data_IF_595226299154
#
_entry.id   IF_595226299154
#
_cell.length_a   1.000
_cell.length_b   1.000
_cell.length_c   1.000
_cell.angle_alpha   90.00
_cell.angle_beta   90.00
_cell.angle_gamma   90.00
#
_symmetry.space_group_name_H-M   'P 1'
#
loop_
_entity.id
_entity.type
_entity.pdbx_description
1 polymer ?
#
# COMPACT_ATOMS: atom_id res chain seq x y z
N UNK A 1 27.01 -23.28 -76.79
CA UNK A 1 26.47 -22.33 -76.48
C UNK A 1 25.09 -23.33 -75.54
N UNK A 2 25.53 -22.76 -74.39
CA UNK A 2 24.10 -22.96 -73.61
C UNK A 2 23.78 -22.10 -72.87
N UNK A 3 22.41 -21.37 -72.70
CA UNK A 3 22.02 -20.32 -71.68
C UNK A 3 21.70 -21.07 -70.65
N UNK A 4 21.86 -20.78 -69.48
CA UNK A 4 21.95 -20.94 -68.15
C UNK A 4 20.05 -20.06 -67.95
N UNK A 5 19.49 -20.12 -67.79
CA UNK A 5 17.85 -19.55 -66.97
C UNK A 5 17.57 -19.74 -65.57
N UNK A 6 18.32 -18.47 -65.17
CA UNK A 6 18.09 -18.16 -63.66
C UNK A 6 16.18 -17.58 -63.34
N UNK A 7 16.14 -18.53 -62.60
CA UNK A 7 14.70 -18.54 -61.65
C UNK A 7 14.58 -17.50 -60.49
N UNK A 8 14.08 -16.31 -60.63
CA UNK A 8 13.98 -15.65 -59.66
C UNK A 8 13.00 -16.30 -58.89
N UNK A 9 12.62 -16.93 -58.05
CA UNK A 9 11.29 -16.58 -56.46
C UNK A 9 11.06 -15.92 -55.52
N UNK A 10 10.40 -15.09 -56.02
CA UNK A 10 9.74 -13.72 -55.52
C UNK A 10 9.20 -14.80 -53.65
N UNK A 11 9.93 -14.66 -52.84
CA UNK A 11 9.26 -14.88 -51.29
C UNK A 11 8.62 -13.82 -50.80
N UNK A 12 7.04 -13.91 -51.17
CA UNK A 12 6.05 -13.11 -50.56
C UNK A 12 6.18 -13.30 -48.88
N UNK A 13 6.64 -12.07 -48.02
CA UNK A 13 6.57 -12.37 -46.80
C UNK A 13 5.34 -11.59 -46.40
N UNK A 14 4.24 -12.88 -46.15
CA UNK A 14 2.98 -12.33 -45.24
C UNK A 14 3.13 -11.81 -43.96
N UNK A 15 3.15 -10.45 -43.56
CA UNK A 15 3.21 -9.69 -42.25
C UNK A 15 1.59 -10.24 -41.52
N UNK A 16 1.65 -11.48 -40.99
CA UNK A 16 0.50 -11.19 -39.64
C UNK A 16 0.94 -10.22 -38.81
N UNK A 17 -0.03 -9.26 -38.85
CA UNK A 17 -0.41 -8.45 -37.64
C UNK A 17 -0.90 -9.08 -36.85
N UNK A 18 -0.21 -9.66 -35.49
CA UNK A 18 -0.61 -10.58 -34.89
C UNK A 18 -1.07 -8.83 -33.76
N UNK A 19 -2.46 -9.07 -33.86
CA UNK A 19 -2.54 -7.68 -32.43
C UNK A 19 -2.63 -7.98 -31.25
N UNK A 20 -2.07 -7.36 -30.23
CA UNK A 20 -1.71 -7.31 -29.10
C UNK A 20 -2.89 -7.03 -28.64
N UNK A 21 -3.62 -8.60 -27.87
CA UNK A 21 -4.64 -8.02 -26.87
C UNK A 21 -4.10 -7.30 -25.68
N UNK A 22 -4.27 -6.24 -25.88
CA UNK A 22 -3.79 -5.45 -24.04
C UNK A 22 -5.35 -6.28 -23.78
N UNK A 23 -4.85 -6.48 -22.42
CA UNK A 23 -5.68 -6.32 -21.56
C UNK A 23 -6.19 -5.01 -20.79
N UNK A 24 -7.70 -4.21 -21.10
CA UNK A 24 -7.95 -3.28 -20.92
C UNK A 24 -8.54 -3.68 -19.06
N UNK A 25 -7.66 -2.87 -18.97
CA UNK A 25 -7.67 -2.93 -17.24
C UNK A 25 -9.66 -2.59 -17.12
N UNK A 26 -10.73 -3.32 -16.35
CA UNK A 26 -12.19 -2.90 -16.17
C UNK A 26 -12.29 -1.53 -15.88
N UNK A 27 -12.88 -1.04 -16.71
CA UNK A 27 -13.54 0.41 -15.53
C UNK A 27 -14.76 0.34 -14.60
N UNK A 28 -14.35 -0.11 -13.38
CA UNK A 28 -15.78 -0.65 -12.88
C UNK A 28 -15.05 0.02 -11.24
N UNK A 29 -16.17 0.63 -10.51
CA UNK A 29 -16.16 1.22 -9.58
C UNK A 29 -16.62 0.32 -8.46
N UNK A 30 -16.14 -0.04 -7.68
CA UNK A 30 -16.99 -0.78 -6.36
C UNK A 30 -17.48 0.45 -5.73
N UNK A 31 -18.45 0.58 -4.97
CA UNK A 31 -19.32 1.41 -4.38
C UNK A 31 -20.24 0.65 -3.03
N UNK A 32 -20.10 1.51 -2.18
CA UNK A 32 -21.33 0.65 -1.11
C UNK A 32 -21.72 2.24 -0.72
N UNK A 33 -23.19 1.69 0.09
CA UNK A 33 -24.12 3.09 -0.09
C UNK A 33 -24.83 2.08 1.21
N UNK A 34 -25.35 3.51 1.75
CA UNK A 34 -26.84 3.00 2.50
C UNK A 34 -27.74 3.88 2.92
N UNK A 35 -28.89 2.96 2.02
CA UNK A 35 -30.75 3.52 2.68
C UNK A 35 -31.42 3.48 3.54
N UNK A 36 -31.79 4.30 4.01
CA UNK A 36 -33.12 4.05 5.09
C UNK A 36 -34.38 4.55 4.36
N UNK A 37 -35.43 4.02 5.23
CA UNK A 37 -36.92 4.99 4.41
C UNK A 37 -37.44 5.58 5.72
N UNK A 38 -38.92 5.93 5.79
CA UNK A 38 -40.07 6.44 6.27
C UNK A 38 -39.01 7.83 7.37
N UNK A 39 -40.45 7.89 8.21
CA UNK A 39 -40.25 9.38 8.89
C UNK A 39 -41.11 8.64 10.45
N UNK A 40 -39.60 7.92 11.65
CA UNK A 40 -38.54 8.16 11.27
C UNK A 40 -37.91 7.42 10.44
N UNK A 41 -36.62 7.08 9.54
CA UNK A 41 -35.87 6.60 8.86
C UNK A 41 -34.98 5.54 9.54
N UNK A 42 -35.64 4.42 8.89
CA UNK A 42 -35.43 2.96 9.26
C UNK A 42 -34.85 2.48 8.12
N UNK A 43 -33.47 1.79 8.77
CA UNK A 43 -32.62 1.04 7.49
C UNK A 43 -33.47 0.24 6.47
N UNK A 44 -33.91 0.22 5.47
CA UNK A 44 -33.86 -0.58 4.41
C UNK A 44 -33.58 -2.04 4.48
N UNK A 45 -34.63 -2.74 4.09
CA UNK A 45 -34.08 -4.42 3.62
C UNK A 45 -34.95 -4.90 2.99
N UNK A 46 -34.13 -5.46 1.85
CA UNK A 46 -34.80 -6.14 0.86
C UNK A 46 -34.22 -6.49 -0.45
N UNK A 47 -34.95 -5.82 -1.73
CA UNK A 47 -34.74 -5.65 -3.04
C UNK A 47 -35.11 -4.59 -3.70
N UNK A 48 -33.35 -3.71 -3.82
CA UNK A 48 -34.02 -2.35 -3.76
C UNK A 48 -33.79 -1.81 -5.56
N UNK A 49 -34.40 -0.64 -6.14
CA UNK A 49 -34.14 -0.36 -6.90
C UNK A 49 -33.68 0.98 -7.44
N UNK A 50 -32.31 1.04 -8.17
CA UNK A 50 -31.18 1.92 -7.93
C UNK A 50 -30.61 2.59 -9.22
N UNK A 51 -30.87 3.65 -9.29
CA UNK A 51 -30.41 4.31 -10.53
C UNK A 51 -28.55 5.32 -9.97
N UNK A 52 -27.82 5.39 -11.56
CA UNK A 52 -26.49 5.71 -10.65
C UNK A 52 -26.18 6.37 -12.06
N UNK A 53 -25.54 7.62 -11.77
CA UNK A 53 -24.77 8.48 -12.65
C UNK A 53 -23.44 9.32 -11.82
N UNK A 54 -22.79 9.91 -12.80
CA UNK A 54 -21.31 10.34 -12.59
C UNK A 54 -21.34 11.71 -12.87
N UNK A 55 -21.94 12.94 -12.28
CA UNK A 55 -22.17 14.03 -12.61
C UNK A 55 -21.19 14.74 -12.20
N UNK A 56 -21.02 16.30 -12.82
CA UNK A 56 -20.00 17.12 -12.07
C UNK A 56 -20.31 18.21 -11.18
N UNK A 57 -19.50 18.78 -10.46
CA UNK A 57 -19.56 19.39 -8.69
C UNK A 57 -21.16 20.31 -8.59
N UNK A 58 -21.56 20.69 -9.77
CA UNK A 58 -23.16 21.23 -9.71
C UNK A 58 -24.40 20.30 -9.81
N UNK A 59 -24.07 19.36 -10.25
CA UNK A 59 -24.93 18.32 -11.22
C UNK A 59 -25.82 18.69 -12.32
N UNK A 60 -25.09 19.82 -13.11
CA UNK A 60 -25.86 20.62 -14.57
C UNK A 60 -25.66 19.12 -15.57
N UNK A 61 -24.23 18.81 -15.25
CA UNK A 61 -23.85 17.94 -16.63
C UNK A 61 -23.58 16.55 -15.87
N UNK A 62 -23.83 15.23 -16.80
CA UNK A 62 -23.76 13.55 -16.45
C UNK A 62 -22.60 13.54 -17.45
N UNK A 63 -21.69 12.49 -17.19
CA UNK A 63 -20.51 11.93 -17.92
C UNK A 63 -20.79 10.69 -17.93
N UNK A 64 -21.69 9.77 -17.10
CA UNK A 64 -21.86 9.03 -17.78
C UNK A 64 -23.81 8.35 -16.68
N UNK A 65 -24.08 7.59 -16.96
CA UNK A 65 -25.32 7.00 -16.49
C UNK A 65 -25.68 5.14 -16.25
N UNK A 66 -25.86 4.83 -15.49
CA UNK A 66 -25.88 3.09 -15.18
C UNK A 66 -26.52 2.52 -16.76
N UNK A 67 -27.61 3.13 -17.22
CA UNK A 67 -28.02 2.46 -18.95
C UNK A 67 -27.58 3.50 -19.87
N UNK A 68 -26.85 4.78 -20.15
CA UNK A 68 -26.69 5.17 -21.21
C UNK A 68 -27.37 6.29 -21.38
N UNK A 69 -28.66 6.60 -20.65
CA UNK A 69 -29.93 7.15 -21.14
C UNK A 69 -29.54 8.61 -19.79
N UNK A 70 -30.71 9.32 -19.54
CA UNK A 70 -30.92 10.57 -18.86
C UNK A 70 -30.14 11.86 -18.91
N UNK A 71 -28.85 12.10 -19.86
CA UNK A 71 -28.15 12.84 -19.45
C UNK A 71 -28.17 14.06 -18.30
N UNK A 72 -28.15 14.89 -18.06
CA UNK A 72 -28.86 15.30 -16.88
C UNK A 72 -29.55 15.44 -15.82
N UNK A 73 -30.67 14.24 -16.48
CA UNK A 73 -31.66 13.98 -15.68
C UNK A 73 -31.66 12.15 -14.98
N UNK A 74 -32.71 11.59 -14.54
CA UNK A 74 -32.39 10.35 -14.05
C UNK A 74 -32.70 9.57 -14.90
N UNK A 75 -31.51 8.28 -14.58
CA UNK A 75 -31.87 7.57 -15.73
C UNK A 75 -32.85 6.95 -15.87
N UNK A 76 -33.34 6.14 -17.19
CA UNK A 76 -34.33 5.81 -17.55
C UNK A 76 -34.77 4.31 -16.95
N UNK A 77 -33.93 3.46 -16.54
CA UNK A 77 -33.88 2.35 -16.14
C UNK A 77 -32.93 1.77 -14.97
N UNK A 78 -33.23 0.94 -14.02
CA UNK A 78 -32.74 0.79 -12.83
C UNK A 78 -32.20 -0.59 -12.54
N UNK A 79 -30.83 -0.47 -11.60
CA UNK A 79 -30.46 -1.64 -11.59
C UNK A 79 -30.58 -2.26 -9.96
N UNK A 80 -31.19 -3.44 -10.12
CA UNK A 80 -32.02 -4.18 -8.59
C UNK A 80 -30.71 -4.85 -8.21
N UNK A 81 -30.34 -4.19 -6.46
CA UNK A 81 -29.89 -4.71 -6.00
C UNK A 81 -30.19 -5.38 -4.38
N UNK A 82 -29.62 -6.49 -3.94
CA UNK A 82 -29.96 -6.50 -2.30
C UNK A 82 -29.45 -5.58 -1.30
N UNK A 83 -30.58 -5.10 -0.42
CA UNK A 83 -30.09 -4.52 1.02
C UNK A 83 -29.93 -5.05 1.89
N UNK A 84 -29.02 -5.04 2.27
CA UNK A 84 -29.00 -5.51 4.10
C UNK A 84 -28.94 -4.59 4.75
N UNK A 85 -29.82 -4.76 6.00
CA UNK A 85 -29.69 -3.77 7.10
C UNK A 85 -29.30 -2.08 6.52
N UNK A 86 -30.09 -1.96 5.62
CA UNK A 86 -29.94 -0.45 4.66
C UNK A 86 -28.47 -0.62 4.20
N UNK A 87 -27.58 -1.48 3.54
CA UNK A 87 -26.58 -1.92 3.15
C UNK A 87 -26.80 -2.46 1.96
N UNK A 88 -26.23 -1.42 1.24
CA UNK A 88 -25.87 -2.43 -0.50
C UNK A 88 -24.68 -2.08 -0.96
N UNK A 89 -24.02 -3.00 -2.01
CA UNK A 89 -22.62 -2.57 -2.62
C UNK A 89 -23.21 -3.21 -4.08
N UNK A 90 -22.23 -2.04 -5.08
CA UNK A 90 -22.53 -2.12 -6.76
C UNK A 90 -21.15 -1.87 -6.82
N UNK A 91 -21.30 -2.83 -8.36
CA UNK A 91 -19.94 -2.48 -9.06
C UNK A 91 -20.33 -1.68 -10.88
N UNK A 92 -20.37 -0.05 -10.33
CA UNK A 92 -20.51 0.52 -11.41
C UNK A 92 -19.58 0.30 -12.89
N UNK A 93 -20.16 0.68 -14.17
CA UNK A 93 -19.34 0.06 -14.97
C UNK A 93 -19.47 -1.63 -15.29
N UNK A 94 -19.68 -2.26 -14.38
CA UNK A 94 -20.05 -3.65 -14.45
C UNK A 94 -21.01 -4.42 -15.81
N UNK A 95 -20.47 -4.44 -17.02
CA UNK A 95 -21.87 -4.55 -17.76
C UNK A 95 -22.44 -5.72 -17.85
N UNK A 96 -22.22 -6.62 -16.54
CA UNK A 96 -22.65 -8.19 -16.44
C UNK A 96 -23.83 -7.77 -15.54
N UNK A 97 -24.04 -6.51 -15.12
CA UNK A 97 -24.91 -6.66 -14.25
C UNK A 97 -25.94 -5.90 -15.33
N UNK A 98 -27.25 -6.03 -15.02
CA UNK A 98 -28.65 -5.95 -16.28
C UNK A 98 -28.51 -4.44 -15.88
N UNK A 99 -28.64 -3.44 -17.00
CA UNK A 99 -29.09 -1.83 -17.23
C UNK A 99 -27.61 -1.39 -16.12
N UNK A 100 -26.34 -1.80 -16.60
CA UNK A 100 -25.37 -1.34 -16.24
C UNK A 100 -24.48 -1.07 -17.54
N UNK A 101 -24.16 0.26 -17.93
CA UNK A 101 -23.12 0.09 -19.24
C UNK A 101 -21.82 0.67 -18.59
N UNK A 102 -20.66 0.22 -19.67
CA UNK A 102 -19.42 0.57 -19.18
C UNK A 102 -18.99 1.76 -18.62
N UNK A 103 -18.31 2.44 -18.19
CA UNK A 103 -17.79 3.74 -17.85
C UNK A 103 -16.75 3.94 -18.48
N UNK A 104 -17.20 4.94 -19.83
CA UNK A 104 -16.03 5.49 -20.39
C UNK A 104 -14.24 6.42 -19.49
N UNK A 105 -13.25 6.10 -19.93
CA UNK A 105 -12.60 6.76 -19.47
C UNK A 105 -12.41 8.04 -19.41
N UNK A 106 -13.13 8.94 -20.12
CA UNK A 106 -13.08 10.25 -20.47
C UNK A 106 -13.87 10.68 -18.76
N UNK A 107 -14.34 10.22 -18.32
CA UNK A 107 -15.33 10.36 -17.25
C UNK A 107 -14.55 11.15 -16.52
N UNK A 108 -13.55 10.41 -15.93
CA UNK A 108 -12.15 10.88 -14.73
C UNK A 108 -10.98 11.51 -15.59
N UNK A 109 -11.44 12.02 -16.47
CA UNK A 109 -10.34 12.99 -17.44
C UNK A 109 -10.94 14.48 -16.12
N UNK A 110 -11.98 14.67 -15.62
CA UNK A 110 -12.81 15.38 -14.95
C UNK A 110 -12.29 15.73 -14.09
N UNK A 111 -11.85 17.25 -13.89
CA UNK A 111 -11.70 17.24 -11.95
C UNK A 111 -12.26 17.00 -10.91
N UNK A 112 -13.52 17.44 -11.06
CA UNK A 112 -14.42 16.95 -10.12
C UNK A 112 -15.41 16.14 -10.64
N UNK A 113 -15.61 14.93 -10.52
CA UNK A 113 -16.72 13.94 -10.26
C UNK A 113 -17.14 13.12 -9.28
N UNK A 114 -18.34 13.42 -9.31
CA UNK A 114 -19.37 13.11 -8.08
C UNK A 114 -20.48 11.67 -8.51
N UNK A 115 -20.56 10.90 -7.85
CA UNK A 115 -22.10 10.09 -7.79
C UNK A 115 -23.20 10.75 -7.23
N UNK A 116 -24.00 10.62 -7.66
CA UNK A 116 -25.48 10.72 -7.94
C UNK A 116 -26.20 9.41 -7.63
N UNK A 117 -27.20 9.30 -6.90
CA UNK A 117 -27.61 8.20 -6.44
C UNK A 117 -29.06 8.18 -6.33
N UNK A 118 -30.05 7.55 -7.27
CA UNK A 118 -31.42 7.48 -6.87
C UNK A 118 -31.67 6.18 -6.38
N UNK A 119 -32.90 6.05 -5.40
CA UNK A 119 -33.27 4.80 -4.76
C UNK A 119 -34.60 4.91 -5.01
N UNK A 120 -35.28 3.38 -5.11
CA UNK A 120 -37.02 3.00 -5.13
C UNK A 120 -36.90 1.92 -4.36
N UNK A 121 -37.54 2.14 -3.14
CA UNK A 121 -37.47 0.85 -2.50
C UNK A 121 -39.37 0.27 -2.73
N UNK A 122 -39.92 0.61 -4.13
CA UNK A 122 -40.94 -0.02 -4.80
C UNK A 122 -42.45 0.45 -3.86
N UNK A 123 -42.35 1.35 -3.12
CA UNK A 123 -43.68 1.91 -2.55
C UNK A 123 -44.37 2.88 -3.31
N UNK A 124 -45.43 3.50 -3.01
CA UNK A 124 -46.02 4.60 -4.12
C UNK A 124 -45.11 5.94 -4.23
N UNK A 125 -43.90 6.47 -3.42
CA UNK A 125 -43.31 7.11 -2.89
C UNK A 125 -42.56 7.07 -4.69
N UNK A 126 -42.44 6.17 -5.21
CA UNK A 126 -41.14 6.17 -6.64
C UNK A 126 -39.59 6.42 -6.16
N UNK A 127 -38.91 6.48 -7.32
CA UNK A 127 -37.50 6.49 -7.21
C UNK A 127 -36.78 8.12 -6.33
N UNK A 128 -36.28 8.10 -5.78
CA UNK A 128 -35.83 9.04 -4.49
C UNK A 128 -34.23 9.75 -4.77
N UNK A 129 -33.90 11.03 -5.01
CA UNK A 129 -32.77 11.40 -5.10
C UNK A 129 -32.17 11.57 -3.97
N UNK A 130 -31.17 10.48 -3.56
CA UNK A 130 -30.08 10.38 -2.54
C UNK A 130 -29.35 11.53 -3.05
N UNK A 131 -29.49 12.27 -1.33
CA UNK A 131 -28.68 14.06 -1.43
C UNK A 131 -27.70 13.73 0.00
N UNK A 132 -26.27 14.43 -0.37
CA UNK A 132 -25.42 14.82 -1.15
C UNK A 132 -25.23 14.13 -2.44
N UNK A 133 -24.74 14.34 -3.26
CA UNK A 133 -24.21 13.89 -3.94
C UNK A 133 -22.44 13.66 -3.71
N UNK A 134 -21.99 12.26 -3.78
CA UNK A 134 -20.67 12.07 -2.84
C UNK A 134 -19.42 12.26 -4.14
N UNK A 135 -18.78 12.72 -3.65
CA UNK A 135 -17.53 13.38 -4.55
C UNK A 135 -16.68 11.76 -4.84
N UNK A 136 -16.43 11.27 -5.80
CA UNK A 136 -15.44 10.12 -6.15
C UNK A 136 -14.00 10.75 -6.41
N UNK A 137 -13.32 10.84 -5.18
CA UNK A 137 -12.01 10.67 -5.30
C UNK A 137 -11.08 9.67 -5.98
N UNK A 138 -10.82 9.98 -7.33
CA UNK A 138 -10.04 9.28 -7.66
C UNK A 138 -8.65 8.37 -7.00
N UNK A 139 -8.43 7.42 -6.96
CA UNK A 139 -6.85 6.69 -6.74
C UNK A 139 -6.39 7.46 -8.30
N UNK A 140 -5.37 8.71 -8.39
CA UNK A 140 -5.26 8.93 -9.61
C UNK A 140 -4.65 8.38 -10.39
N UNK A 141 -4.04 7.42 -10.15
CA UNK A 141 -3.41 6.29 -10.95
C UNK A 141 -4.09 5.52 -12.18
N UNK A 142 -4.94 4.21 -10.98
CA UNK A 142 -5.68 3.47 -11.60
C UNK A 142 -6.49 3.95 -13.06
N UNK A 143 -7.07 5.07 -13.22
CA UNK A 143 -7.80 5.54 -13.84
C UNK A 143 -7.22 6.34 -15.21
N UNK A 144 -5.63 6.75 -14.82
CA UNK A 144 -5.11 7.51 -16.03
C UNK A 144 -4.52 6.44 -17.02
N UNK A 145 -4.08 5.19 -16.40
CA UNK A 145 -4.19 4.33 -17.54
C UNK A 145 -4.81 3.52 -18.34
N UNK A 146 -5.84 3.51 -18.39
CA UNK A 146 -6.84 3.85 -19.06
C UNK A 146 -7.08 4.63 -19.68
N UNK A 147 -7.34 6.04 -19.92
CA UNK A 147 -7.74 7.31 -20.61
C UNK A 147 -6.47 7.62 -21.71
N UNK A 148 -5.78 6.88 -22.11
CA UNK A 148 -4.67 7.38 -23.57
C UNK A 148 -5.82 7.76 -24.44
N UNK A 149 -5.90 8.92 -25.18
CA UNK A 149 -6.53 9.13 -26.61
C UNK A 149 -5.78 8.10 -27.85
N UNK A 150 -6.90 6.96 -28.30
CA UNK A 150 -6.33 6.31 -29.27
C UNK A 150 -5.20 7.34 -30.30
N UNK A 151 -3.88 6.49 -30.05
CA UNK A 151 -2.35 6.80 -30.82
C UNK A 151 -1.77 7.67 -29.66
N UNK A 152 -1.89 8.09 -28.60
CA UNK A 152 -1.58 8.92 -27.95
C UNK A 152 -0.30 7.72 -27.17
N UNK A 153 0.79 7.54 -27.11
CA UNK A 153 2.01 6.75 -26.40
C UNK A 153 2.50 7.32 -24.96
N UNK A 154 2.13 6.74 -24.36
CA UNK A 154 3.18 7.42 -23.04
C UNK A 154 4.31 6.64 -23.02
N UNK A 155 5.66 7.53 -23.50
CA UNK A 155 7.05 7.44 -23.17
C UNK A 155 7.12 6.59 -22.43
N UNK A 156 8.05 5.56 -22.76
CA UNK A 156 8.75 4.00 -21.90
C UNK A 156 9.20 4.60 -20.75
N UNK A 157 9.80 5.66 -20.71
CA UNK A 157 10.27 6.43 -19.33
C UNK A 157 9.20 7.60 -18.75
N UNK A 158 7.90 7.50 -18.76
CA UNK A 158 7.11 7.61 -18.41
C UNK A 158 6.00 6.43 -17.56
N UNK A 159 6.14 5.44 -17.71
CA UNK A 159 5.43 4.25 -17.09
C UNK A 159 6.42 4.05 -16.57
N UNK A 160 6.36 4.16 -15.07
CA UNK A 160 7.34 4.04 -14.11
C UNK A 160 6.35 2.68 -13.24
N UNK A 161 6.63 1.50 -13.41
CA UNK A 161 6.06 0.18 -12.72
C UNK A 161 6.57 0.53 -11.49
N UNK A 162 6.32 -0.20 -10.58
CA UNK A 162 7.02 -0.23 -9.43
C UNK A 162 8.15 -1.12 -9.57
N UNK A 163 9.38 -1.32 -9.34
CA UNK A 163 9.95 -2.29 -9.07
C UNK A 163 9.46 -3.87 -8.63
N UNK A 164 10.10 -5.08 -9.21
CA UNK A 164 9.91 -6.14 -8.87
C UNK A 164 9.72 -6.56 -7.34
N UNK A 165 8.31 -7.03 -6.54
CA UNK A 165 8.19 -6.98 -5.33
C UNK A 165 8.11 -5.97 -4.45
N UNK A 166 8.18 -4.49 -4.99
CA UNK A 166 7.41 -3.04 -4.08
C UNK A 166 6.27 -2.76 -4.72
N UNK A 167 5.50 -1.59 -3.99
CA UNK A 167 4.55 -1.37 -4.31
C UNK A 167 4.78 0.17 -3.80
N UNK A 168 3.94 0.87 -4.75
CA UNK A 168 3.86 2.24 -4.96
C UNK A 168 2.92 3.36 -3.95
N UNK A 169 3.63 3.48 -3.05
CA UNK A 169 3.53 4.43 -2.05
C UNK A 169 2.73 5.89 -2.53
N UNK A 170 1.71 6.24 -2.84
CA UNK A 170 1.39 7.81 -3.16
C UNK A 170 1.73 8.68 -2.31
N UNK A 171 1.94 9.94 -2.74
CA UNK A 171 2.94 11.09 -2.01
C UNK A 171 1.40 11.43 -1.78
N UNK A 172 1.72 12.21 -0.35
CA UNK A 172 0.28 13.23 0.14
C UNK A 172 0.14 13.49 1.71
N UNK A 173 -0.75 14.11 1.99
CA UNK A 173 -0.92 14.52 3.71
C UNK A 173 -1.61 13.18 4.00
N UNK A 174 -1.38 12.76 5.30
CA UNK A 174 -1.92 12.22 6.45
C UNK A 174 -1.52 12.31 7.53
N UNK A 175 -2.82 11.84 8.64
CA UNK A 175 -2.23 12.21 10.23
C UNK A 175 -1.85 10.94 10.48
N UNK A 176 -0.61 11.34 11.11
CA UNK A 176 0.80 10.72 11.58
C UNK A 176 0.18 10.45 13.37
N UNK A 177 0.29 9.14 13.93
CA UNK A 177 0.41 9.11 15.28
C UNK A 177 -1.09 8.39 16.35
N UNK A 178 -1.51 8.26 17.12
CA UNK A 178 -2.52 7.73 17.64
C UNK A 178 -3.77 8.60 17.68
N UNK A 179 -4.63 8.60 16.45
CA UNK A 179 -6.03 9.02 16.43
C UNK A 179 -7.29 8.75 17.23
N UNK A 180 -7.24 7.15 17.81
CA UNK A 180 -7.87 6.60 18.23
C UNK A 180 -7.75 6.67 20.16
N UNK A 181 -8.54 7.94 20.62
CA UNK A 181 -9.01 8.23 21.83
C UNK A 181 -8.64 7.61 23.00
N UNK A 182 -9.49 6.15 22.53
CA UNK A 182 -9.22 5.04 23.66
C UNK A 182 -7.95 4.42 23.92
N UNK A 183 -7.23 4.49 22.82
CA UNK A 183 -6.07 3.98 22.85
C UNK A 183 -4.75 4.82 24.14
N UNK A 184 -5.04 5.16 25.26
CA UNK A 184 -4.64 5.93 26.34
C UNK A 184 -3.13 5.35 26.59
N UNK A 185 -2.55 4.34 26.27
CA UNK A 185 -1.23 3.68 26.32
C UNK A 185 -0.16 4.06 25.40
N UNK A 186 -0.35 4.56 23.98
CA UNK A 186 0.11 5.40 23.40
C UNK A 186 0.57 6.85 23.68
N UNK A 187 1.11 7.26 24.48
CA UNK A 187 1.83 8.86 24.70
C UNK A 187 2.81 9.21 23.70
N UNK A 188 3.39 8.61 22.98
CA UNK A 188 4.54 9.25 22.10
C UNK A 188 4.60 9.59 20.76
N UNK A 189 3.03 9.35 20.59
CA UNK A 189 2.68 8.96 19.32
C UNK A 189 1.56 10.53 19.30
N UNK A 190 1.71 11.70 19.82
CA UNK A 190 0.52 12.36 19.46
C UNK A 190 -0.27 12.41 17.85
N UNK A 191 -0.89 12.71 17.42
CA UNK A 191 -1.21 12.73 15.94
C UNK A 191 -1.05 14.47 15.66
N UNK A 192 -0.21 14.14 14.37
CA UNK A 192 0.44 15.28 13.68
C UNK A 192 0.02 15.24 12.15
N UNK A 193 -0.48 16.25 11.64
CA UNK A 193 -0.60 16.33 9.72
C UNK A 193 0.87 16.03 9.63
N UNK A 194 1.18 15.13 8.53
CA UNK A 194 2.79 14.74 8.01
C UNK A 194 2.14 14.76 6.29
N UNK A 195 3.13 15.45 5.46
CA UNK A 195 2.80 15.12 4.13
C UNK A 195 4.19 14.29 3.74
N UNK A 196 4.08 13.13 3.21
CA UNK A 196 5.36 11.97 2.78
C UNK A 196 5.22 12.19 1.06
N UNK A 197 6.29 12.37 0.70
CA UNK A 197 6.52 12.28 -1.29
C UNK A 197 6.20 10.71 -1.46
N UNK A 198 6.05 10.64 -2.69
CA UNK A 198 5.97 9.48 -3.48
C UNK A 198 7.03 8.30 -3.31
N UNK A 199 7.11 7.14 -2.71
CA UNK A 199 8.12 6.10 -3.07
C UNK A 199 7.70 4.80 -3.51
N UNK A 200 8.74 3.79 -3.20
CA UNK A 200 8.22 2.32 -3.39
C UNK A 200 8.80 1.79 -2.13
N UNK A 201 8.18 0.74 -1.52
CA UNK A 201 8.38 0.09 -0.68
C UNK A 201 8.32 -1.43 -1.13
N UNK A 202 9.14 -2.50 -0.57
CA UNK A 202 9.39 -3.47 -0.33
C UNK A 202 7.34 -3.83 0.21
N UNK A 203 7.11 -5.39 -0.66
CA UNK A 203 5.79 -5.79 -0.53
C UNK A 203 5.74 -6.31 0.91
N UNK A 204 6.91 -6.99 0.78
CA UNK A 204 6.98 -7.49 2.18
C UNK A 204 8.39 -7.20 3.12
N UNK A 205 8.22 -7.59 4.70
CA UNK A 205 9.30 -8.03 5.03
C UNK A 205 10.69 -8.59 4.31
N UNK A 206 11.62 -7.77 4.06
CA UNK A 206 12.91 -9.02 3.43
C UNK A 206 12.83 -10.47 4.15
N UNK A 207 12.72 -11.30 3.30
CA UNK A 207 12.81 -12.17 2.92
C UNK A 207 14.20 -12.83 3.76
N UNK A 208 14.39 -14.09 4.28
CA UNK A 208 16.47 -14.64 4.22
C UNK A 208 16.12 -14.75 3.11
N UNK A 209 15.96 -15.24 2.48
CA UNK A 209 16.82 -15.87 0.78
C UNK A 209 17.00 -14.44 -0.03
N UNK A 210 16.14 -13.73 0.26
CA UNK A 210 16.74 -11.98 -0.10
C UNK A 210 18.10 -11.31 0.51
N UNK A 211 17.85 -11.54 1.45
CA UNK A 211 18.64 -11.07 2.85
C UNK A 211 20.52 -11.89 2.33
N UNK A 212 20.59 -13.23 2.07
CA UNK A 212 21.61 -14.06 1.76
C UNK A 212 21.94 -13.89 0.36
N UNK A 213 21.13 -13.58 -0.69
CA UNK A 213 21.59 -13.05 -1.63
C UNK A 213 22.44 -11.97 -2.05
N UNK A 214 22.00 -10.83 -1.43
CA UNK A 214 22.86 -9.50 -1.26
C UNK A 214 24.54 -10.25 0.01
N UNK A 215 23.72 -10.57 1.11
CA UNK A 215 25.24 -11.09 1.96
C UNK A 215 25.98 -11.25 0.93
N UNK A 216 25.90 -12.47 0.45
CA UNK A 216 26.93 -13.10 -0.40
C UNK A 216 27.83 -12.12 -1.69
N UNK A 217 27.05 -11.51 -2.11
CA UNK A 217 27.79 -10.47 -3.22
C UNK A 217 28.03 -9.14 -2.57
N UNK A 218 27.48 -9.06 -1.14
CA UNK A 218 28.36 -7.97 -0.21
C UNK A 218 29.97 -8.32 0.40
N UNK A 219 29.93 -9.55 0.91
CA UNK A 219 31.42 -10.20 1.57
C UNK A 219 32.00 -10.11 0.25
N UNK A 220 31.86 -10.39 -1.16
CA UNK A 220 32.90 -10.06 -2.35
C UNK A 220 33.19 -9.00 -2.42
N UNK A 221 32.24 -7.87 -2.14
CA UNK A 221 32.03 -6.13 -2.35
C UNK A 221 32.67 -5.29 -1.22
N UNK A 222 33.20 -5.79 -0.34
CA UNK A 222 34.05 -5.40 0.82
C UNK A 222 33.10 -4.50 1.86
N UNK A 223 31.93 -5.41 1.96
CA UNK A 223 30.90 -5.07 3.37
C UNK A 223 31.00 -6.01 4.37
N UNK A 224 31.18 -5.68 5.29
CA UNK A 224 30.68 -6.45 6.88
C UNK A 224 29.68 -5.99 7.03
N UNK A 225 28.81 -7.46 7.81
CA UNK A 225 27.35 -7.42 8.52
C UNK A 225 27.13 -8.85 8.95
N UNK A 226 25.94 -9.09 9.80
CA UNK A 226 25.77 -9.84 10.24
C UNK A 226 25.47 -11.01 8.97
N UNK A 227 25.56 -12.38 8.84
CA UNK A 227 24.67 -13.31 8.02
C UNK A 227 23.20 -13.19 8.09
N UNK A 228 22.59 -12.67 9.03
CA UNK A 228 20.92 -12.65 9.50
C UNK A 228 20.92 -13.94 10.18
N UNK A 229 19.39 -14.56 10.26
CA UNK A 229 18.76 -15.39 10.92
C UNK A 229 17.59 -15.52 10.02
N UNK A 230 16.49 -16.75 10.26
CA UNK A 230 15.25 -16.58 9.26
C UNK A 230 15.04 -18.31 9.89
N UNK A 231 13.98 -18.74 9.98
CA UNK A 231 13.35 -19.51 10.30
C UNK A 231 13.43 -20.58 8.89
N UNK A 232 13.21 -20.04 7.44
CA UNK A 232 13.32 -20.93 6.63
C UNK A 232 13.58 -19.25 5.61
N UNK A 233 13.70 -19.84 4.20
CA UNK A 233 13.90 -19.19 3.03
C UNK A 233 13.30 -18.01 2.51
N UNK A 234 11.61 -17.92 3.00
CA UNK A 234 10.49 -16.93 2.70
C UNK A 234 10.12 -16.51 3.98
N UNK A 235 10.77 -17.00 5.06
CA UNK A 235 10.51 -16.21 6.19
C UNK A 235 11.59 -14.86 6.31
N UNK A 236 10.87 -13.76 7.38
CA UNK A 236 11.74 -12.46 7.69
C UNK A 236 13.01 -12.69 8.25
N UNK A 237 13.47 -12.28 7.27
CA UNK A 237 15.59 -11.70 8.08
C UNK A 237 15.18 -11.50 9.60
N UNK A 238 16.29 -11.97 10.77
CA UNK A 238 15.88 -11.60 11.82
C UNK A 238 17.34 -11.80 12.37
N UNK A 239 17.41 -11.29 13.58
CA UNK A 239 18.71 -11.09 14.35
C UNK A 239 20.03 -10.33 13.55
N UNK A 240 19.52 -9.20 12.99
CA UNK A 240 19.90 -8.14 12.52
C UNK A 240 20.23 -7.39 12.76
N UNK A 241 21.01 -6.34 13.67
CA UNK A 241 21.24 -4.93 13.81
C UNK A 241 20.90 -3.89 12.97
N UNK A 242 20.34 -2.72 13.23
CA UNK A 242 20.08 -1.55 12.34
C UNK A 242 21.85 -0.92 11.25
N UNK A 243 22.63 -1.31 12.32
CA UNK A 243 24.20 -1.68 11.13
C UNK A 243 24.16 -1.95 10.20
N UNK A 244 23.76 -3.62 10.71
CA UNK A 244 23.77 -4.23 9.39
C UNK A 244 22.51 -4.05 8.19
N UNK A 245 21.34 -3.62 8.84
CA UNK A 245 20.45 -3.54 7.51
C UNK A 245 20.83 -1.96 6.69
N UNK A 246 21.27 -1.22 7.31
CA UNK A 246 21.86 0.13 6.62
C UNK A 246 22.75 -0.08 5.44
N UNK A 247 24.12 -1.17 5.95
CA UNK A 247 25.16 -1.54 5.06
C UNK A 247 24.46 -2.57 3.80
N UNK A 248 23.27 -3.46 4.35
CA UNK A 248 22.71 -4.10 3.47
C UNK A 248 21.90 -3.52 2.49
N UNK A 249 21.40 -2.13 3.07
CA UNK A 249 20.78 -1.15 1.77
C UNK A 249 21.74 -0.96 0.96
N UNK A 250 22.46 -0.46 1.32
CA UNK A 250 23.96 0.09 0.48
C UNK A 250 24.42 -1.25 -0.43
N UNK A 251 24.68 -2.48 0.26
CA UNK A 251 25.19 -3.49 -0.39
C UNK A 251 24.20 -3.87 -1.85
N UNK A 252 22.40 -4.03 -1.32
CA UNK A 252 21.47 -4.06 -2.66
C UNK A 252 21.81 -3.28 -3.18
N UNK A 253 21.80 -1.98 -2.95
CA UNK A 253 22.22 -0.65 -3.99
C UNK A 253 22.90 -0.84 -5.24
N UNK A 254 24.04 -1.27 -5.22
CA UNK A 254 25.27 -1.09 -5.04
C UNK A 254 25.19 -2.19 -6.63
N UNK A 255 24.89 -3.52 -5.71
CA UNK A 255 24.42 -4.97 -6.69
C UNK A 255 23.28 -4.95 -7.96
N UNK A 256 22.38 -3.81 -7.37
CA UNK A 256 21.34 -3.38 -8.54
C UNK A 256 21.81 -2.34 -9.47
N UNK A 257 22.95 -2.12 -9.26
CA UNK A 257 23.83 -0.68 -10.01
C UNK A 257 23.15 0.72 -9.93
N UNK A 258 22.51 0.76 -8.55
CA UNK A 258 22.39 1.76 -8.15
C UNK A 258 23.04 2.78 -7.28
N UNK A 259 22.83 4.13 -7.09
CA UNK A 259 24.01 4.92 -6.23
C UNK A 259 23.34 4.95 -4.18
N UNK A 260 24.36 3.97 -3.69
CA UNK A 260 23.98 4.01 -2.06
C UNK A 260 23.39 4.93 -1.84
N UNK A 261 22.88 5.04 -0.21
CA UNK A 261 22.21 6.53 0.11
C UNK A 261 22.90 6.45 1.37
N UNK A 262 23.66 5.47 2.19
CA UNK A 262 24.18 5.99 3.40
C UNK A 262 26.01 6.11 3.05
N UNK A 263 26.48 6.97 3.58
CA UNK A 263 27.55 7.41 3.87
C UNK A 263 28.20 7.67 5.03
N UNK A 264 29.65 7.26 5.15
CA UNK A 264 30.73 7.76 6.91
C UNK A 264 30.95 9.21 6.74
N UNK A 265 31.27 10.12 5.64
CA UNK A 265 31.07 11.43 6.33
C UNK A 265 30.61 12.31 5.43
N UNK A 266 30.28 14.01 5.85
CA UNK A 266 29.33 14.43 5.44
C UNK A 266 29.39 15.04 3.89
N UNK A 267 30.75 14.78 3.35
CA UNK A 267 30.87 15.03 1.93
C UNK A 267 30.20 13.83 0.94
N UNK A 268 29.43 12.83 1.71
CA UNK A 268 28.64 11.73 1.04
C UNK A 268 30.08 11.22 -0.25
N UNK A 269 31.38 10.76 0.23
CA UNK A 269 32.39 10.23 -0.95
C UNK A 269 32.66 8.97 0.00
N UNK A 270 32.61 8.67 0.85
CA UNK A 270 33.19 7.12 1.54
C UNK A 270 31.85 6.60 1.86
N UNK A 271 31.35 5.42 1.05
CA UNK A 271 29.83 4.61 1.65
C UNK A 271 30.22 3.88 2.06
N UNK A 272 29.24 3.81 3.20
CA UNK A 272 29.12 2.89 4.33
C UNK A 272 29.52 1.64 4.16
N UNK A 273 30.06 0.62 4.57
CA UNK A 273 30.52 -0.32 4.57
C UNK A 273 30.38 -1.50 5.59
N UNK A 274 31.20 -0.82 6.40
CA UNK A 274 31.60 -1.76 7.69
C UNK A 274 31.45 -0.69 8.47
N UNK A 275 32.06 -1.70 9.87
CA UNK A 275 31.68 -0.80 11.13
C UNK A 275 30.33 -0.48 11.66
N UNK A 276 30.11 -0.27 13.00
CA UNK A 276 28.86 0.62 13.59
C UNK A 276 28.80 1.69 13.49
N UNK A 277 28.67 2.58 12.65
CA UNK A 277 28.97 3.65 12.60
C UNK A 277 27.21 4.66 12.53
N UNK A 278 27.00 5.25 13.77
CA UNK A 278 25.86 6.48 14.09
C UNK A 278 25.89 7.65 12.75
N UNK A 279 25.47 6.73 11.38
CA UNK A 279 25.05 8.02 10.36
C UNK A 279 23.81 9.25 10.45
N UNK A 280 24.46 10.23 10.52
CA UNK A 280 23.55 11.26 10.76
C UNK A 280 22.83 11.70 9.02
N UNK A 281 21.52 12.69 9.32
CA UNK A 281 20.81 13.27 8.19
C UNK A 281 21.66 13.71 7.11
N UNK A 282 22.70 13.86 7.49
CA UNK A 282 23.61 15.03 6.40
C UNK A 282 24.70 13.50 5.63
N UNK A 283 24.88 12.52 6.39
CA UNK A 283 25.01 11.71 5.49
C UNK A 283 24.60 10.47 4.79
N UNK A 284 23.58 11.32 4.74
CA UNK A 284 22.04 10.36 3.99
C UNK A 284 22.25 11.09 2.98
N UNK A 285 22.26 10.58 1.22
CA UNK A 285 21.68 11.09 0.31
C UNK A 285 20.85 10.96 -0.29
N UNK A 286 20.11 11.41 0.61
CA UNK A 286 18.21 11.15 0.14
C UNK A 286 17.88 11.41 -1.27
N UNK A 287 18.81 11.91 -1.96
CA UNK A 287 18.24 12.21 -3.76
C UNK A 287 19.07 11.03 -4.41
N UNK A 288 19.30 9.86 -3.49
CA UNK A 288 20.26 8.85 -4.01
C UNK A 288 18.66 7.89 -5.12
N UNK A 289 19.34 7.41 -6.25
CA UNK A 289 18.08 5.89 -6.67
C UNK A 289 18.81 5.00 -5.90
N UNK A 290 18.70 5.17 -4.66
CA UNK A 290 19.26 3.21 -3.50
C UNK A 290 18.02 2.86 -2.72
N UNK A 291 18.55 1.49 -2.63
CA UNK A 291 17.38 1.42 -1.31
C UNK A 291 17.76 1.94 0.16
N UNK A 292 17.11 1.98 1.09
CA UNK A 292 17.28 2.59 1.81
C UNK A 292 15.96 2.16 3.16
N UNK A 293 16.33 2.30 4.45
CA UNK A 293 15.01 2.13 5.12
C UNK A 293 14.11 3.07 5.29
N UNK A 294 12.70 3.00 5.44
CA UNK A 294 11.69 3.64 5.28
C UNK A 294 12.17 5.07 6.55
N UNK A 295 11.77 6.37 6.84
CA UNK A 295 11.55 7.26 7.53
C UNK A 295 10.18 6.22 8.50
N UNK A 296 10.32 6.53 9.85
CA UNK A 296 9.23 6.69 10.63
C UNK A 296 7.17 6.59 9.84
N UNK A 297 8.11 7.94 9.55
CA UNK A 297 5.92 8.72 8.90
C UNK A 297 6.56 7.70 6.95
N UNK A 298 7.10 7.56 6.89
CA UNK A 298 6.82 6.56 5.22
C UNK A 298 6.05 5.37 5.59
N UNK A 299 6.96 4.36 6.86
CA UNK A 299 6.37 3.63 7.40
C UNK A 299 5.18 3.22 7.95
N UNK A 300 4.51 4.76 8.82
CA UNK A 300 3.45 4.45 8.98
C UNK A 300 2.31 5.19 7.93
N UNK A 301 2.65 5.40 6.75
CA UNK A 301 1.75 6.15 5.72
C UNK A 301 1.59 4.57 5.43
N UNK A 302 2.92 4.33 4.74
CA UNK A 302 2.20 2.72 4.24
C UNK A 302 1.56 1.35 5.04
N UNK A 303 1.61 1.79 6.24
CA UNK A 303 0.96 0.73 7.16
C UNK A 303 -0.32 1.15 7.25
N UNK A 304 -0.75 1.98 6.88
CA UNK A 304 -1.95 2.97 7.52
C UNK A 304 -2.90 2.52 5.96
N UNK A 305 -2.17 1.94 4.63
CA UNK A 305 -2.86 1.39 3.40
C UNK A 305 -3.81 2.35 2.77
N UNK A 306 -3.82 4.06 3.01
CA UNK A 306 -4.78 4.79 2.52
C UNK A 306 -5.96 5.26 4.02
N UNK A 307 -6.10 4.27 4.83
CA UNK A 307 -6.56 4.46 6.13
C UNK A 307 -6.38 5.90 6.84
N UNK A 308 -7.44 6.42 7.45
CA UNK A 308 -7.14 7.69 8.34
C UNK A 308 -8.04 7.08 9.74
N UNK A 309 -7.50 7.27 10.69
CA UNK A 309 -7.97 7.52 12.25
C UNK A 309 -7.86 5.49 12.78
N UNK A 310 -7.38 4.87 12.14
CA UNK A 310 -7.60 3.29 12.59
C UNK A 310 -6.45 2.55 13.36
N UNK A 311 -6.74 1.71 14.25
CA UNK A 311 -5.85 1.16 15.25
C UNK A 311 -4.42 0.67 13.96
N UNK A 312 -5.18 -0.46 12.77
CA UNK A 312 -4.88 -1.77 11.87
C UNK A 312 -4.59 -1.43 10.55
N UNK A 313 -3.58 -1.55 9.81
CA UNK A 313 -3.76 -1.91 8.32
C UNK A 313 -5.51 -1.81 7.35
N UNK A 314 -6.22 -2.52 8.08
CA UNK A 314 -7.61 -2.77 7.95
C UNK A 314 -8.73 -2.02 8.75
N UNK A 315 -8.47 -1.94 9.69
CA UNK A 315 -9.47 -1.54 10.52
C UNK A 315 -9.03 -1.39 12.28
N UNK A 316 -10.20 -1.19 13.23
CA UNK A 316 -9.84 -1.20 14.41
C UNK A 316 -9.78 -2.60 15.24
N UNK A 317 -9.88 -3.22 14.94
CA UNK A 317 -10.06 -4.76 15.25
C UNK A 317 -8.85 -5.85 14.76
N UNK A 318 -8.64 -6.83 15.37
CA UNK A 318 -7.59 -7.52 15.15
C UNK A 318 -7.62 -9.12 15.15
N UNK A 319 -7.39 -10.34 14.65
CA UNK A 319 -7.40 -11.67 14.85
C UNK A 319 -5.82 -12.36 14.11
N UNK A 320 -5.47 -13.39 14.70
CA UNK A 320 -4.83 -14.22 13.96
C UNK A 320 -5.15 -14.67 12.82
N UNK A 321 -6.03 -14.48 12.18
CA UNK A 321 -6.25 -14.31 10.60
C UNK A 321 -6.12 -13.13 9.71
N UNK A 322 -5.66 -12.24 10.25
CA UNK A 322 -5.43 -10.88 9.56
C UNK A 322 -3.56 -10.59 10.06
N UNK A 323 -2.98 -11.03 11.06
CA UNK A 323 -1.38 -10.58 11.59
C UNK A 323 -0.67 -11.79 12.49
N UNK A 324 0.51 -12.06 12.08
CA UNK A 324 1.16 -12.78 13.15
C UNK A 324 1.15 -12.07 14.52
N UNK A 325 0.47 -12.56 15.61
CA UNK A 325 1.34 -11.84 16.68
C UNK A 325 0.47 -12.57 17.98
N UNK A 326 1.04 -12.80 19.21
CA UNK A 326 0.47 -13.25 20.25
C UNK A 326 -1.13 -12.57 20.98
N UNK A 327 -1.69 -13.57 20.24
CA UNK A 327 -2.82 -13.01 20.63
C UNK A 327 -3.47 -12.99 22.15
N UNK A 328 -4.12 -11.74 22.73
CA UNK A 328 -4.87 -11.90 23.87
C UNK A 328 -5.69 -10.87 24.27
N UNK A 329 -6.84 -11.77 24.29
CA UNK A 329 -8.04 -10.87 24.42
C UNK A 329 -8.82 -10.27 25.57
N UNK A 330 -7.72 -10.98 26.53
CA UNK A 330 -8.12 -10.40 27.71
C UNK A 330 -7.26 -9.01 28.25
N UNK A 331 -6.37 -8.53 27.39
CA UNK A 331 -5.55 -7.54 27.16
C UNK A 331 -6.49 -6.22 26.84
N UNK A 332 -6.80 -6.80 25.75
CA UNK A 332 -7.39 -5.31 24.97
C UNK A 332 -8.80 -6.16 24.20
N UNK A 333 -9.87 -5.20 24.22
CA UNK A 333 -10.82 -5.28 23.78
C UNK A 333 -11.31 -5.03 22.37
N UNK A 334 -10.24 -4.99 21.32
CA UNK A 334 -9.95 -4.73 19.84
C UNK A 334 -9.11 -6.02 19.21
N UNK A 335 -8.62 -7.31 20.30
CA UNK A 335 -7.93 -8.22 20.09
C UNK A 335 -9.31 -9.10 20.22
N UNK A 336 -9.06 -9.69 19.20
CA UNK A 336 -10.70 -10.78 18.72
C UNK A 336 -9.79 -12.58 18.76
N UNK A 337 -8.90 -12.85 18.96
CA UNK A 337 -7.97 -13.44 19.52
C UNK A 337 -7.72 -14.34 18.20
N UNK A 338 -7.77 -15.98 18.09
CA UNK A 338 -7.34 -16.84 19.38
C UNK A 338 -6.25 -16.33 20.18
N UNK A 339 -6.35 -16.87 21.77
CA UNK A 339 -5.26 -16.21 22.79
C UNK A 339 -3.81 -17.28 22.14
N UNK A 340 -2.82 -16.30 22.45
CA UNK A 340 -1.38 -17.56 22.37
C UNK A 340 -0.92 -17.05 21.07
N UNK A 341 -0.09 -18.01 20.71
CA UNK A 341 1.16 -17.84 19.06
C UNK A 341 0.08 -18.22 17.60
N UNK A 342 0.62 -17.59 17.38
CA UNK A 342 0.05 -17.40 15.89
C UNK A 342 -0.26 -19.01 15.32
N UNK A 343 -0.85 -19.95 15.20
CA UNK A 343 -0.36 -21.01 14.31
C UNK A 343 0.16 -21.37 13.22
N UNK A 344 -0.20 -20.22 12.19
CA UNK A 344 1.03 -20.46 11.14
C UNK A 344 2.35 -19.97 11.40
N UNK A 345 2.51 -18.91 12.23
CA UNK A 345 4.00 -18.80 12.76
C UNK A 345 4.24 -19.68 13.80
N UNK A 346 3.63 -20.50 14.58
CA UNK A 346 4.31 -21.74 15.15
C UNK A 346 4.51 -22.99 14.64
N UNK A 347 4.21 -22.97 13.63
CA UNK A 347 4.83 -24.36 12.67
C UNK A 347 6.10 -24.74 12.73
N UNK A 348 6.72 -26.07 13.18
CA UNK A 348 7.76 -26.15 13.49
C UNK A 348 8.48 -25.19 14.82
N UNK A 349 7.90 -24.78 15.65
CA UNK A 349 8.56 -24.51 16.74
C UNK A 349 7.85 -23.10 17.33
N UNK A 350 8.11 -22.36 18.24
CA UNK A 350 7.38 -21.45 18.86
C UNK A 350 8.33 -20.25 18.98
N UNK A 351 9.58 -20.12 18.78
CA UNK A 351 10.79 -19.49 19.04
C UNK A 351 12.03 -19.04 17.91
N UNK A 352 11.77 -18.76 16.73
CA UNK A 352 10.78 -17.65 16.73
C UNK A 352 9.78 -18.55 15.76
N UNK A 353 8.47 -17.79 16.38
CA UNK A 353 7.15 -17.57 15.68
C UNK A 353 6.71 -17.13 14.84
N UNK A 354 8.26 -16.76 13.51
CA UNK A 354 7.39 -15.64 12.76
C UNK A 354 7.24 -16.99 11.41
N UNK A 355 5.72 -16.15 10.42
CA UNK A 355 5.00 -16.83 9.28
C UNK A 355 5.98 -16.47 8.13
N UNK A 356 5.83 -17.32 7.05
CA UNK A 356 6.16 -16.71 5.72
C UNK A 356 5.80 -15.36 5.72
N UNK A 357 7.16 -14.48 5.23
CA UNK A 357 6.48 -13.26 4.38
C UNK A 357 4.92 -13.13 3.28
N UNK A 358 4.48 -12.60 3.50
CA UNK A 358 2.81 -12.53 2.50
C UNK A 358 1.89 -13.82 3.20
N UNK A 359 2.15 -14.12 4.14
CA UNK A 359 1.05 -15.06 5.12
C UNK A 359 -0.31 -14.50 4.87
N UNK A 360 -0.65 -12.81 5.05
CA UNK A 360 -1.99 -12.57 5.37
C UNK A 360 -1.81 -11.23 4.21
N UNK A 361 -3.52 -11.20 4.19
CA UNK A 361 -4.13 -10.16 3.41
C UNK A 361 -3.65 -8.98 3.39
N UNK A 362 -3.07 -8.44 2.30
CA UNK A 362 -2.23 -6.92 1.61
C UNK A 362 -3.31 -5.29 2.00
N UNK A 363 -2.91 -4.70 2.83
CA UNK A 363 -3.33 -3.15 3.05
C UNK A 363 -3.79 -2.82 2.05
N UNK A 364 -4.19 -1.81 2.13
CA UNK A 364 -4.86 -1.01 0.86
C UNK A 364 -3.67 -0.28 -0.46
N UNK A 365 -2.50 -0.04 -0.49
CA UNK A 365 -1.31 0.03 -0.56
C UNK A 365 -0.94 -1.41 -1.40
N UNK A 366 -1.04 -2.64 -1.20
CA UNK A 366 -0.77 -4.00 -1.17
C UNK A 366 0.08 -4.17 -0.63
N UNK A 367 0.58 -4.03 0.49
CA UNK A 367 1.63 -4.45 1.36
C UNK A 367 0.68 -5.07 2.20
N UNK A 368 1.98 -6.49 2.20
CA UNK A 368 1.30 -7.31 3.76
C UNK A 368 2.95 -7.32 4.92
N UNK A 369 1.91 -8.13 5.72
CA UNK A 369 2.44 -8.44 7.27
C UNK A 369 3.32 -6.55 7.87
N UNK A 370 2.13 -5.75 7.94
CA UNK A 370 2.42 -4.28 8.29
C UNK A 370 2.12 -4.30 9.61
N UNK A 371 1.72 -5.57 10.48
CA UNK A 371 1.48 -5.86 11.34
C UNK A 371 1.59 -6.93 12.24
N UNK A 372 2.33 -7.44 12.93
CA UNK A 372 3.31 -8.32 13.08
C UNK A 372 4.10 -8.64 12.79
N UNK A 373 4.54 -10.59 12.97
CA UNK A 373 5.34 -10.95 12.59
C UNK A 373 7.03 -10.70 12.74
N UNK A 374 7.74 -9.34 12.51
CA UNK A 374 8.58 -9.08 12.77
C UNK A 374 8.52 -7.84 12.79
N UNK A 375 9.27 -6.71 14.49
CA UNK A 375 9.13 -5.37 14.44
C UNK A 375 10.67 -4.98 13.04
N UNK A 376 10.12 -4.05 12.23
CA UNK A 376 10.32 -3.32 11.03
C UNK A 376 11.45 -1.86 11.61
N UNK A 377 12.96 -2.21 11.76
CA UNK A 377 13.92 -1.10 11.44
C UNK A 377 13.72 0.10 10.84
N UNK A 378 13.13 1.29 11.48
CA UNK A 378 13.19 3.01 10.44
C UNK A 378 14.30 3.28 10.76
N UNK A 379 14.70 4.25 10.11
CA UNK A 379 15.55 5.44 9.79
C UNK A 379 15.85 5.80 11.00
N UNK A 380 14.50 6.36 11.73
CA UNK A 380 14.50 7.58 13.03
C UNK A 380 15.23 7.56 14.03
N UNK A 381 15.95 8.23 14.72
CA UNK A 381 16.19 7.71 16.07
C UNK A 381 14.76 8.56 16.90
N UNK A 382 14.51 7.53 17.98
CA UNK A 382 13.57 8.12 18.63
C UNK A 382 14.32 9.38 19.52
N UNK A 383 13.51 10.37 19.69
CA UNK A 383 13.58 11.44 20.17
C UNK A 383 12.57 11.72 21.11
N UNK A 384 12.67 12.40 22.45
CA UNK A 384 11.83 12.65 23.43
C UNK A 384 10.69 13.25 22.98
N UNK A 385 10.32 13.82 21.83
CA UNK A 385 9.24 14.70 21.51
C UNK A 385 8.50 14.15 20.70
N UNK A 386 6.96 14.41 20.64
CA UNK A 386 6.22 14.06 19.67
C UNK A 386 6.68 14.06 18.52
N UNK A 387 5.98 13.83 17.34
CA UNK A 387 6.15 13.55 15.96
C UNK A 387 6.02 15.51 15.07
N UNK A 388 7.36 15.29 14.98
CA UNK A 388 7.39 17.34 14.29
C UNK A 388 6.42 17.59 13.48
N UNK A 389 5.66 16.50 13.01
CA UNK A 389 4.96 16.74 11.62
C UNK A 389 6.02 16.84 10.51
N UNK A 390 5.25 17.84 9.67
CA UNK A 390 5.71 18.75 8.33
C UNK A 390 5.60 17.42 6.86
N UNK A 391 6.96 17.95 6.06
CA UNK A 391 6.97 17.17 4.23
C UNK A 391 8.75 16.87 5.11
N UNK A 392 8.74 15.62 4.71
CA UNK A 392 9.51 14.55 4.08
C UNK A 392 10.44 13.82 5.67
N UNK A 393 9.28 14.40 6.62
CA UNK A 393 10.26 14.17 8.30
C UNK A 393 11.34 13.00 8.56
N UNK A 394 12.86 13.27 8.86
CA UNK A 394 13.81 12.62 8.72
C UNK A 394 13.80 11.95 10.41
N UNK A 395 13.24 12.27 11.18
CA UNK A 395 12.98 12.13 13.03
C UNK A 395 14.15 13.34 13.32
N UNK A 396 14.61 13.07 14.44
CA UNK A 396 15.58 13.60 15.17
C UNK A 396 16.57 13.61 14.40
N UNK A 397 17.63 14.52 14.73
CA UNK A 397 18.82 14.51 14.64
C UNK A 397 19.84 13.52 15.18
N UNK A 398 19.73 13.18 16.57
CA UNK A 398 20.47 12.51 17.21
C UNK A 398 19.29 11.59 17.88
N UNK A 399 19.85 10.57 18.86
CA UNK A 399 19.15 9.67 19.84
C UNK A 399 20.52 8.62 20.67
N UNK A 400 19.54 7.87 21.04
CA UNK A 400 20.46 6.31 21.42
C UNK A 400 19.42 5.26 21.25
N UNK A 401 18.73 5.37 20.72
CA UNK A 401 17.79 4.41 20.49
C UNK A 401 17.30 4.77 19.06
N UNK A 402 17.07 3.91 18.24
CA UNK A 402 16.13 3.96 16.49
C UNK A 402 15.01 3.21 16.99
N UNK A 403 13.88 3.67 16.02
CA UNK A 403 12.61 3.27 15.81
C UNK A 403 12.42 2.29 15.31
N UNK A 404 11.19 1.21 16.15
CA UNK A 404 10.98 -0.08 15.65
C UNK A 404 9.51 0.12 15.21
N UNK A 405 8.90 -0.49 14.07
CA UNK A 405 7.43 -0.52 13.75
C UNK A 405 6.56 -1.96 13.61
N UNK A 406 5.32 -1.95 13.97
CA UNK A 406 4.62 -3.15 13.39
C UNK A 406 4.09 -4.19 14.40
N UNK A 407 4.86 -4.35 15.43
CA UNK A 407 5.13 -5.51 16.72
C UNK A 407 5.71 -6.57 16.08
N UNK A 408 5.77 -7.55 17.04
CA UNK A 408 6.19 -8.65 16.59
C UNK A 408 5.49 -10.37 16.68
N UNK A 409 5.93 -11.33 16.03
CA UNK A 409 5.35 -12.96 16.79
C UNK A 409 4.80 -13.04 17.83
N UNK A 410 5.84 -12.30 18.92
CA UNK A 410 5.91 -12.49 20.58
C UNK A 410 5.08 -11.07 21.06
N UNK A 411 4.69 -10.06 20.54
CA UNK A 411 4.24 -9.06 21.34
C UNK A 411 2.75 -8.94 20.98
N UNK A 412 1.71 -8.47 22.07
CA UNK A 412 0.52 -8.18 21.97
C UNK A 412 -0.13 -7.81 20.60
N UNK A 413 -1.15 -7.46 20.65
CA UNK A 413 -2.18 -6.62 19.30
C UNK A 413 -2.02 -5.22 19.95
N UNK A 414 -1.15 -4.88 20.87
CA UNK A 414 -0.89 -2.95 21.03
C UNK A 414 0.60 -3.24 20.65
N UNK A 415 1.28 -3.91 20.12
CA UNK A 415 2.34 -3.58 19.48
C UNK A 415 2.00 -3.79 17.96
N UNK A 416 1.14 -4.12 17.66
CA UNK A 416 0.66 -4.30 16.23
C UNK A 416 -0.40 -3.04 15.30
N UNK A 417 -0.12 -1.90 16.42
CA UNK A 417 -1.10 -1.25 16.16
C UNK A 417 -0.35 0.30 14.90
N UNK A 418 -0.74 0.48 14.01
CA UNK A 418 -0.31 1.28 12.83
C UNK A 418 0.53 2.69 13.68
N UNK A 419 -0.02 2.84 15.05
CA UNK A 419 0.66 4.54 15.97
C UNK A 419 1.77 3.67 16.65
N UNK A 420 1.74 2.38 16.76
CA UNK A 420 2.39 2.15 18.22
C UNK A 420 4.36 2.19 17.54
N UNK A 421 4.76 3.06 18.58
CA UNK A 421 6.55 2.91 18.29
C UNK A 421 7.29 1.98 19.59
N UNK A 422 8.12 1.16 19.08
CA UNK A 422 9.52 0.40 19.50
C UNK A 422 10.49 1.45 19.94
N UNK A 423 11.57 1.08 20.47
CA UNK A 423 12.34 2.07 20.31
C UNK A 423 13.40 0.84 21.23
N UNK A 424 14.34 0.92 20.21
CA UNK A 424 15.79 0.06 20.77
C UNK A 424 16.88 0.46 20.39
N UNK A 425 17.91 0.35 21.05
CA UNK A 425 19.78 0.50 20.81
C UNK A 425 19.59 -0.01 19.52
N UNK A 426 19.80 0.68 18.07
CA UNK A 426 20.80 0.08 16.95
C UNK A 426 21.73 -1.05 16.86
N UNK A 427 22.48 -1.31 18.33
CA UNK A 427 23.44 -2.39 18.05
C UNK A 427 22.54 -3.65 18.55
N UNK A 428 21.67 -3.43 18.89
CA UNK A 428 20.51 -4.90 19.28
C UNK A 428 20.37 -5.77 18.10
N UNK A 429 20.44 -7.40 18.43
CA UNK A 429 19.80 -7.83 17.32
C UNK A 429 18.65 -9.00 18.22
N UNK A 430 17.48 -9.06 17.28
CA UNK A 430 16.84 -10.39 17.92
C UNK A 430 16.03 -11.04 17.11
N UNK A 431 15.28 -12.01 17.57
CA UNK A 431 14.34 -13.15 16.49
C UNK A 431 13.16 -12.06 15.95
N UNK A 432 12.89 -11.29 16.89
CA UNK A 432 11.40 -10.15 16.33
C UNK A 432 11.93 -9.00 15.70
N UNK A 433 13.14 -8.75 14.90
CA UNK A 433 13.64 -7.77 15.20
C UNK A 433 14.05 -7.76 13.17
N UNK A 434 13.36 -7.38 12.24
CA UNK A 434 13.93 -7.05 10.81
C UNK A 434 13.65 -5.98 10.41
N UNK A 435 13.15 -5.83 8.79
CA UNK A 435 12.99 -4.86 8.19
C UNK A 435 12.26 -5.01 7.00
N UNK A 436 11.62 -3.99 6.19
CA UNK A 436 11.67 -3.45 4.95
C UNK A 436 12.56 -2.39 4.78
N UNK A 437 12.84 -2.92 2.95
CA UNK A 437 13.32 -1.48 2.38
C UNK A 437 12.27 -0.52 1.40
N UNK A 438 12.80 0.97 1.11
CA UNK A 438 12.08 1.50 0.53
C UNK A 438 13.02 2.11 -0.53
N UNK A 439 12.71 2.84 -1.78
CA UNK A 439 13.03 3.43 -2.51
C UNK A 439 12.43 4.48 -3.32
N UNK A 440 13.39 5.65 -3.70
CA UNK A 440 12.95 6.85 -3.91
C UNK A 440 12.27 6.43 -5.51
N UNK A 441 10.94 6.91 -6.15
CA UNK A 441 10.48 6.92 -6.96
C UNK A 441 11.64 7.64 -8.25
N UNK A 442 12.14 6.65 -9.39
CA UNK A 442 13.26 6.90 -10.42
C UNK A 442 13.24 8.14 -10.85
N UNK A 443 13.95 9.27 -10.88
CA UNK A 443 14.92 10.34 -11.35
C UNK A 443 15.41 9.90 -12.72
#
# INVERSE_FOLDING_TARGET
MSLSLVKSVLFAAALTATTALHAQVPQILNYQGRVAVGDPAVNFDGSGAFKFALVNTDGTTSYWSNDGTGGNTEPATAVTLPVTKGLYSVLLGDTTLTNMTAIPPTVFANADVRLRVWFDDGTANGSQLLTPDQRIAAVGYAMVAGGLAPGATIPASQVVSPPPGMALIPAGVFTMGNSVAADTDITNAAPVSTTVSAFYMDVTEVPLSQWQAVYFWATDNGYTFAAGAGKGPNHPVHSVTWYDVVKWCNARSEQAGKTPVYYTDDAQTTIYKAGNVNVTNVQVKWSANGYRLPTEAEWEKAARGGLSGQRFPWGNTITQNLANYYGSTASFTYDQGPNGYNPIGAVGGTSPATSPVGSFAANGYGLHDMAGNVFEWCWDWSGSAAYAGGTDPHGSATGSDRVLRGGDWFDDSGGARCAYRGIIYPGTAGNGYGFRAVLAPGQ
#
